data_IF_774552339212
#
_entry.id   IF_774552339212
#
_cell.length_a   1.000
_cell.length_b   1.000
_cell.length_c   1.000
_cell.angle_alpha   90.00
_cell.angle_beta   90.00
_cell.angle_gamma   90.00
#
_symmetry.space_group_name_H-M   'P 1'
#
loop_
_entity.id
_entity.type
_entity.pdbx_description
1 polymer ?
#
# COMPACT_ATOMS: atom_id res chain seq x y z
N UNK A 1 2.90 11.93 -10.50
CA UNK A 1 1.86 12.33 -8.82
C UNK A 1 2.18 13.78 -8.71
N UNK A 2 1.15 14.43 -8.53
CA UNK A 2 1.24 16.06 -8.69
C UNK A 2 0.71 16.66 -6.62
N UNK A 3 1.14 16.84 -5.98
CA UNK A 3 -0.03 17.05 -4.69
C UNK A 3 0.04 18.39 -5.07
N UNK A 4 -0.92 18.76 -4.13
CA UNK A 4 -1.39 20.54 -4.32
C UNK A 4 -1.65 20.77 -2.53
N UNK A 5 -1.90 20.13 -1.96
CA UNK A 5 -1.93 20.43 -0.74
C UNK A 5 -0.63 20.31 -0.24
N UNK A 6 0.69 19.95 -0.19
CA UNK A 6 2.09 19.79 0.33
C UNK A 6 2.53 19.66 -0.85
N UNK A 7 4.25 20.71 -0.10
CA UNK A 7 5.15 20.06 -1.13
C UNK A 7 5.37 18.91 -2.01
N UNK A 8 6.17 18.65 -2.93
CA UNK A 8 6.37 17.71 -3.45
C UNK A 8 7.55 16.98 -2.96
N UNK A 9 8.79 17.60 -1.92
CA UNK A 9 9.35 17.25 -0.80
C UNK A 9 8.44 16.85 0.41
N UNK A 10 6.98 17.33 0.78
CA UNK A 10 7.08 17.07 2.13
C UNK A 10 6.32 15.46 1.82
N UNK A 11 5.43 15.40 0.46
CA UNK A 11 5.09 13.92 0.00
C UNK A 11 6.06 12.91 -0.22
N UNK A 12 7.10 13.46 -0.46
CA UNK A 12 7.95 12.23 -0.90
C UNK A 12 8.54 11.78 0.48
N UNK A 13 9.10 12.53 0.89
CA UNK A 13 9.76 12.54 2.84
C UNK A 13 8.41 11.67 3.21
N UNK A 14 7.31 11.50 3.28
CA UNK A 14 6.10 11.32 4.02
C UNK A 14 5.78 9.73 3.65
N UNK A 15 6.30 9.74 2.14
CA UNK A 15 5.72 8.62 1.25
C UNK A 15 6.92 7.91 1.80
N UNK A 16 8.08 8.05 2.00
CA UNK A 16 9.13 6.95 1.84
C UNK A 16 9.34 6.31 3.59
N UNK A 17 10.06 5.03 3.58
CA UNK A 17 10.31 5.06 4.98
C UNK A 17 11.23 5.30 6.08
N UNK A 18 10.24 5.81 6.78
CA UNK A 18 11.14 6.74 8.32
C UNK A 18 12.20 6.10 9.55
N UNK A 19 12.06 4.91 9.50
CA UNK A 19 13.03 4.27 10.13
C UNK A 19 13.06 2.63 9.26
N UNK A 20 13.83 2.27 8.06
CA UNK A 20 14.26 1.23 7.56
C UNK A 20 14.84 -0.07 8.41
N UNK A 21 14.71 -1.22 8.30
CA UNK A 21 15.02 -2.49 8.88
C UNK A 21 14.32 -2.80 10.03
N UNK A 22 13.11 -2.06 10.25
CA UNK A 22 12.46 -2.13 11.44
C UNK A 22 11.81 -3.45 11.43
N UNK A 23 11.33 -4.52 12.47
CA UNK A 23 10.55 -5.81 11.77
C UNK A 23 9.36 -4.81 12.88
N UNK A 24 8.25 -5.80 12.43
CA UNK A 24 7.08 -5.78 13.10
C UNK A 24 5.68 -6.28 12.79
N UNK A 25 4.36 -6.39 13.01
CA UNK A 25 3.47 -7.32 12.42
C UNK A 25 2.42 -6.33 11.83
N UNK A 26 2.04 -6.08 10.72
CA UNK A 26 1.33 -5.60 10.11
C UNK A 26 -0.02 -6.62 10.24
N UNK A 27 -0.82 -6.17 11.09
CA UNK A 27 -2.42 -6.61 11.61
C UNK A 27 -2.73 -7.17 9.97
N UNK A 28 -3.32 -8.50 10.51
CA UNK A 28 -3.95 -9.49 9.24
C UNK A 28 -2.80 -10.29 8.38
N UNK A 29 -1.76 -9.69 8.45
CA UNK A 29 -0.79 -10.04 7.29
C UNK A 29 0.52 -10.67 8.35
N UNK A 30 0.34 -10.40 9.54
CA UNK A 30 1.68 -11.24 10.10
C UNK A 30 3.06 -10.46 10.55
N UNK A 31 4.27 -11.60 10.87
CA UNK A 31 5.37 -10.16 11.13
C UNK A 31 6.31 -10.25 9.73
N UNK A 32 6.89 -9.01 9.93
CA UNK A 32 8.00 -8.64 8.55
C UNK A 32 8.84 -8.07 9.38
N UNK A 33 10.33 -8.52 8.89
CA UNK A 33 11.78 -8.42 9.16
C UNK A 33 11.83 -6.93 8.92
N UNK A 34 11.69 -6.52 7.65
CA UNK A 34 11.03 -5.14 7.49
C UNK A 34 9.76 -4.45 7.33
N UNK A 35 9.00 -4.16 8.66
CA UNK A 35 7.46 -3.45 8.22
C UNK A 35 7.29 -1.96 8.23
N UNK A 36 8.54 -1.31 7.29
CA UNK A 36 8.08 -0.25 6.52
C UNK A 36 7.13 1.14 6.63
N UNK A 37 6.91 1.93 7.53
CA UNK A 37 6.39 2.89 7.15
C UNK A 37 7.13 4.36 7.42
N UNK A 38 6.22 5.46 6.63
CA UNK A 38 7.02 6.57 6.86
C UNK A 38 5.64 7.58 7.51
N UNK A 39 5.74 8.62 7.42
CA UNK A 39 5.31 9.39 8.06
C UNK A 39 3.54 9.48 8.14
N UNK A 40 2.89 8.33 8.52
CA UNK A 40 1.49 8.23 8.76
C UNK A 40 1.18 7.23 7.39
N UNK A 41 1.59 6.80 6.59
CA UNK A 41 1.46 6.18 5.36
C UNK A 41 2.28 4.56 5.71
N UNK A 42 1.53 3.61 5.29
CA UNK A 42 2.67 2.47 5.32
C UNK A 42 3.52 2.44 3.94
N UNK A 43 4.55 2.10 3.76
CA UNK A 43 5.21 1.40 2.60
C UNK A 43 5.31 -0.03 2.66
N UNK A 44 5.19 -0.93 1.33
CA UNK A 44 4.89 -1.94 0.82
C UNK A 44 6.39 -2.16 1.44
N UNK A 45 7.36 -1.89 0.96
CA UNK A 45 9.02 -2.39 0.80
C UNK A 45 8.99 -3.76 -0.15
N UNK A 46 9.24 -4.72 0.51
CA UNK A 46 9.44 -6.41 0.22
C UNK A 46 7.84 -7.00 0.83
N UNK A 47 7.33 -6.95 1.49
CA UNK A 47 6.03 -7.31 2.32
C UNK A 47 5.40 -8.27 1.44
N UNK A 48 5.29 -9.34 2.11
CA UNK A 48 4.85 -10.48 0.98
C UNK A 48 4.15 -11.42 1.99
N UNK A 49 3.24 -11.87 2.15
CA UNK A 49 1.95 -11.42 1.22
C UNK A 49 1.33 -10.17 1.53
N UNK A 50 1.28 -9.18 0.74
CA UNK A 50 0.52 -7.78 0.88
C UNK A 50 -0.52 -7.61 0.19
N UNK A 51 -1.42 -6.74 1.12
CA UNK A 51 -2.63 -5.95 0.21
C UNK A 51 -2.99 -5.25 -1.10
N UNK A 52 -1.91 -4.72 -1.38
CA UNK A 52 -1.55 -3.98 -2.47
C UNK A 52 -1.01 -4.95 -3.61
N UNK A 53 -0.81 -6.22 -3.64
CA UNK A 53 -0.37 -7.22 -4.95
C UNK A 53 0.78 -7.34 -5.33
N UNK A 54 1.20 -8.31 -6.24
CA UNK A 54 2.52 -8.38 -6.52
C UNK A 54 2.97 -7.48 -7.29
N UNK A 55 1.66 -7.09 -7.89
CA UNK A 55 2.82 -6.10 -9.50
C UNK A 55 2.80 -4.70 -9.11
N UNK A 56 2.48 -4.15 -7.72
CA UNK A 56 2.99 -2.66 -7.28
C UNK A 56 4.40 -2.92 -7.10
N UNK A 57 4.82 -1.41 -6.84
CA UNK A 57 6.11 -1.38 -6.77
C UNK A 57 6.67 -1.12 -5.17
N UNK A 58 7.47 -1.41 -4.93
CA UNK A 58 8.41 -1.78 -3.62
C UNK A 58 7.93 -0.03 -2.84
N UNK A 59 8.04 0.76 -3.46
CA UNK A 59 8.04 2.41 -3.70
C UNK A 59 6.73 2.71 -3.04
N UNK A 60 5.15 1.48 -3.59
CA UNK A 60 4.29 1.66 -2.97
C UNK A 60 3.66 1.96 -1.31
N UNK A 61 3.06 3.18 -1.53
CA UNK A 61 2.32 3.78 -0.11
C UNK A 61 0.76 3.71 -0.25
N UNK A 62 0.44 3.83 1.31
CA UNK A 62 -0.95 3.96 1.59
C UNK A 62 -1.54 3.34 2.74
N UNK A 63 -2.64 2.74 3.32
CA UNK A 63 -3.38 1.90 4.39
C UNK A 63 -4.30 1.83 3.69
N UNK A 64 -4.59 0.32 4.52
CA UNK A 64 -5.63 -0.42 4.39
C UNK A 64 -6.33 -0.63 5.49
N UNK A 65 -7.99 -0.51 5.79
CA UNK A 65 -8.86 -0.51 6.95
C UNK A 65 -9.30 -1.93 7.32
N UNK A 66 -9.34 -2.22 8.58
CA UNK A 66 -10.28 -3.05 8.83
C UNK A 66 -11.96 -3.29 8.61
N UNK A 67 -12.18 -2.07 8.46
CA UNK A 67 -13.86 -1.84 7.52
C UNK A 67 -13.76 -2.22 6.12
N UNK A 68 -12.95 -2.89 5.48
CA UNK A 68 -12.83 -3.41 4.45
C UNK A 68 -12.59 -2.47 2.98
N UNK A 69 -11.44 -1.91 3.22
CA UNK A 69 -11.18 -0.39 2.52
C UNK A 69 -9.93 -0.46 2.34
N UNK A 70 -9.31 0.41 1.20
CA UNK A 70 -7.77 0.78 1.43
C UNK A 70 -7.46 1.64 0.18
N UNK A 71 -6.62 2.57 0.33
CA UNK A 71 -5.95 3.18 -1.06
C UNK A 71 -4.44 3.10 -0.53
N UNK A 72 -3.65 2.88 -2.23
CA UNK A 72 -2.37 2.60 -2.43
C UNK A 72 -2.17 3.89 -3.61
N UNK A 73 -0.80 4.24 -3.55
CA UNK A 73 -0.20 5.17 -4.29
C UNK A 73 0.82 4.54 -4.90
N UNK A 74 1.29 4.41 -6.41
CA UNK A 74 2.44 3.82 -6.92
C UNK A 74 3.11 4.90 -7.59
N UNK A 75 4.29 5.37 -7.12
CA UNK A 75 4.82 6.23 -8.04
C UNK A 75 5.49 5.72 -9.49
N UNK A 76 6.37 4.65 -9.16
CA UNK A 76 6.56 3.67 -10.32
C UNK A 76 5.65 3.62 -11.17
N UNK A 77 4.50 3.76 -11.03
CA UNK A 77 3.34 3.39 -11.80
C UNK A 77 2.82 4.47 -12.30
N UNK A 78 2.65 5.72 -11.38
CA UNK A 78 1.93 6.74 -11.42
C UNK A 78 0.47 6.40 -11.54
N UNK A 79 -0.01 6.15 -10.18
CA UNK A 79 -1.18 5.17 -10.60
C UNK A 79 -1.55 5.23 -8.71
N UNK A 80 -3.13 6.06 -8.77
CA UNK A 80 -3.21 5.59 -7.22
C UNK A 80 -4.72 4.77 -7.17
N UNK A 81 -4.83 3.88 -6.30
CA UNK A 81 -6.37 3.02 -6.54
C UNK A 81 -6.93 3.13 -4.54
N UNK A 82 -8.09 3.45 -5.01
CA UNK A 82 -8.80 3.25 -4.01
C UNK A 82 -10.10 2.28 -3.76
N UNK A 83 -10.08 1.75 -3.13
CA UNK A 83 -11.03 0.79 -2.75
C UNK A 83 -12.33 0.74 -1.71
N UNK A 84 -13.61 1.15 -1.12
CA UNK A 84 -14.23 1.05 -0.59
C UNK A 84 -15.26 -0.25 -0.76
N UNK A 85 -15.63 -0.90 0.34
CA UNK A 85 -16.43 -1.62 0.70
C UNK A 85 -17.43 -1.89 1.63
N UNK A 86 -18.37 -2.64 1.70
CA UNK A 86 -19.22 -2.63 3.60
C UNK A 86 -19.13 -4.05 3.65
N UNK A 87 -17.81 -4.66 3.27
CA UNK A 87 -17.51 -5.76 4.10
C UNK A 87 -16.21 -5.68 4.79
N UNK A 88 -16.20 -5.61 5.75
CA UNK A 88 -15.06 -6.31 6.63
C UNK A 88 -13.74 -6.96 6.02
N UNK A 89 -12.46 -6.39 6.74
CA UNK A 89 -11.57 -6.93 6.19
C UNK A 89 -11.53 -7.90 6.87
N UNK A 90 -11.57 -9.77 6.02
CA UNK A 90 -11.21 -11.00 6.87
C UNK A 90 -10.29 -11.37 5.20
N UNK A 91 -10.10 -12.96 5.12
CA UNK A 91 -9.64 -14.27 4.14
C UNK A 91 -9.97 -13.47 2.99
N UNK A 92 -11.40 -13.09 2.55
CA UNK A 92 -11.64 -12.82 1.28
C UNK A 92 -10.75 -11.23 0.38
N UNK A 93 -10.94 -10.46 1.50
CA UNK A 93 -10.10 -8.83 1.34
C UNK A 93 -8.41 -9.63 0.52
N UNK A 94 -7.44 -10.49 1.34
CA UNK A 94 -6.57 -10.72 1.09
C UNK A 94 -6.34 -11.87 -0.30
N UNK A 95 -7.02 -12.57 -0.93
CA UNK A 95 -7.34 -13.12 -2.31
C UNK A 95 -8.06 -11.62 -3.10
N UNK A 96 -9.12 -11.30 -2.86
CA UNK A 96 -9.77 -10.15 -3.81
C UNK A 96 -9.03 -8.70 -4.20
N UNK A 97 -7.91 -8.62 -3.31
CA UNK A 97 -7.67 -7.13 -3.56
C UNK A 97 -6.22 -7.12 -4.19
N UNK A 98 -5.33 -7.93 -3.98
CA UNK A 98 -4.21 -8.68 -4.91
C UNK A 98 -4.39 -8.64 -6.27
N UNK A 99 -5.67 -9.26 -6.67
CA UNK A 99 -6.63 -9.41 -7.48
C UNK A 99 -6.71 -8.47 -8.47
N UNK A 100 -7.60 -7.08 -7.92
CA UNK A 100 -8.27 -6.38 -8.26
C UNK A 100 -7.16 -5.53 -8.31
N UNK A 101 -6.27 -5.20 -7.88
CA UNK A 101 -4.53 -4.39 -8.38
C UNK A 101 -3.93 -4.72 -9.14
N UNK A 102 -4.24 -6.49 -9.83
CA UNK A 102 -2.93 -6.79 -10.79
C UNK A 102 -4.33 -6.54 -11.33
N UNK A 103 -5.98 -7.04 -11.88
CA UNK A 103 -6.38 -6.59 -12.72
C UNK A 103 -6.32 -5.02 -13.57
N UNK A 104 -6.39 -3.92 -12.94
CA UNK A 104 -6.31 -2.61 -13.23
C UNK A 104 -5.00 -2.29 -13.48
N UNK A 105 -3.51 -2.68 -12.96
CA UNK A 105 -2.72 -2.61 -13.48
C UNK A 105 -2.43 -3.03 -14.64
N UNK A 106 -3.30 -4.48 -15.24
CA UNK A 106 -2.60 -5.05 -16.57
C UNK A 106 -3.51 -4.42 -17.43
N UNK A 107 -4.64 -3.67 -17.09
CA UNK A 107 -6.00 -2.47 -17.98
C UNK A 107 -5.01 -1.21 -18.41
N UNK A 108 -3.98 -0.96 -17.88
CA UNK A 108 -3.42 0.32 -18.06
C UNK A 108 -2.16 -0.02 -19.19
N UNK A 109 -2.34 -1.00 -19.35
CA UNK A 109 -1.01 -1.33 -20.32
C UNK A 109 -1.42 -1.80 -21.90
#
# INVERSE_FOLDING_TARGET
MNPTLVSLRSRDFASSASQPGLGGILPGYGYFDDNSWGYGFEVKGEKSPHWSGSLTSTSTYGHFGASGTFLWCDPSLSLCVGLLTDRPFDSFAKVQWPALSKAIIQSLR
#
